data_IF_231275005149
#
_entry.id   IF_231275005149
#
_cell.length_a   1.000
_cell.length_b   1.000
_cell.length_c   1.000
_cell.angle_alpha   90.00
_cell.angle_beta   90.00
_cell.angle_gamma   90.00
#
_symmetry.space_group_name_H-M   'P 1'
#
loop_
_entity.id
_entity.type
_entity.pdbx_description
1 polymer ?
#
# COMPACT_ATOMS: atom_id res chain seq x y z
N UNK A 1 -71.36 50.99 11.64
CA UNK A 1 -70.81 52.51 12.51
C UNK A 1 -69.23 52.79 11.70
N UNK A 2 -68.99 53.30 10.23
CA UNK A 2 -68.89 54.72 10.37
C UNK A 2 -67.18 54.63 10.99
N UNK A 3 -66.42 55.36 10.59
CA UNK A 3 -66.08 56.40 9.52
C UNK A 3 -65.31 57.48 9.63
N UNK A 4 -64.47 58.20 9.25
CA UNK A 4 -63.39 59.62 9.34
C UNK A 4 -62.28 58.94 9.85
N UNK A 5 -61.49 59.65 9.63
CA UNK A 5 -61.07 61.07 8.62
C UNK A 5 -59.50 60.14 8.36
N UNK A 6 -59.12 60.16 6.88
CA UNK A 6 -58.73 61.27 6.28
C UNK A 6 -57.96 62.86 7.02
N UNK A 7 -56.45 62.58 6.40
CA UNK A 7 -56.21 63.98 5.77
C UNK A 7 -54.80 64.03 5.19
N UNK A 8 -54.91 64.08 3.96
CA UNK A 8 -53.73 64.68 3.26
C UNK A 8 -51.91 64.44 3.49
N UNK A 9 -51.22 64.19 2.56
CA UNK A 9 -50.66 65.21 1.70
C UNK A 9 -50.23 64.72 0.14
N UNK A 10 -51.44 65.12 -0.49
CA UNK A 10 -50.47 65.25 -2.01
C UNK A 10 -49.07 65.57 -2.15
N UNK A 11 -48.02 65.00 -2.55
CA UNK A 11 -46.85 65.33 -3.46
C UNK A 11 -46.70 64.65 -4.69
N UNK A 12 -47.60 65.97 -5.68
CA UNK A 12 -46.92 65.54 -7.22
C UNK A 12 -46.18 64.38 -7.86
N UNK A 13 -46.73 63.71 -8.58
CA UNK A 13 -46.41 62.92 -9.65
C UNK A 13 -45.49 63.84 -10.72
N UNK A 14 -44.48 63.58 -10.72
CA UNK A 14 -42.66 64.40 -11.61
C UNK A 14 -43.15 63.40 -12.57
N UNK A 15 -43.63 63.63 -13.56
CA UNK A 15 -43.82 63.27 -15.09
C UNK A 15 -42.10 63.39 -15.33
N UNK A 16 -41.19 62.51 -15.28
CA UNK A 16 -39.90 62.70 -15.62
C UNK A 16 -39.71 61.69 -16.77
N UNK A 17 -39.94 61.58 -17.98
CA UNK A 17 -39.16 61.62 -19.52
C UNK A 17 -38.65 60.20 -19.31
N UNK A 18 -39.60 59.67 -20.04
CA UNK A 18 -38.76 58.19 -20.80
C UNK A 18 -37.14 58.78 -21.02
N UNK A 19 -36.22 57.75 -20.52
CA UNK A 19 -34.52 58.11 -20.89
C UNK A 19 -34.49 56.62 -22.09
N UNK A 20 -34.20 57.00 -22.87
CA UNK A 20 -34.03 55.84 -24.32
C UNK A 20 -32.23 55.75 -24.06
N UNK A 21 -32.09 54.52 -23.59
CA UNK A 21 -30.56 54.02 -23.25
C UNK A 21 -30.29 53.22 -23.08
N UNK A 22 -30.96 51.66 -22.97
CA UNK A 22 -31.43 50.40 -22.47
C UNK A 22 -29.53 49.89 -23.26
N UNK A 23 -28.22 50.91 -22.86
CA UNK A 23 -26.80 49.94 -23.04
C UNK A 23 -27.08 48.88 -21.76
N UNK A 24 -27.41 47.88 -21.88
CA UNK A 24 -26.78 46.54 -21.28
C UNK A 24 -25.96 46.45 -21.69
N UNK A 25 -24.64 46.31 -21.23
CA UNK A 25 -23.76 46.80 -21.53
C UNK A 25 -23.50 45.19 -21.27
N UNK A 26 -23.28 43.88 -21.94
CA UNK A 26 -22.97 42.66 -22.24
C UNK A 26 -21.55 42.97 -21.71
N UNK A 27 -21.41 42.75 -20.46
CA UNK A 27 -19.87 42.36 -19.97
C UNK A 27 -19.52 41.37 -20.52
N UNK A 28 -18.98 41.42 -21.84
CA UNK A 28 -17.88 40.72 -22.43
C UNK A 28 -17.17 39.67 -20.96
N UNK A 29 -17.81 38.31 -21.32
CA UNK A 29 -16.89 37.55 -20.22
C UNK A 29 -16.13 37.57 -20.63
N UNK A 30 -14.59 38.09 -20.50
CA UNK A 30 -13.29 38.11 -21.14
C UNK A 30 -12.57 36.79 -20.76
N UNK A 31 -12.97 35.63 -22.04
CA UNK A 31 -12.33 34.56 -21.57
C UNK A 31 -11.27 34.91 -21.21
N UNK A 32 -10.53 34.49 -20.06
CA UNK A 32 -9.30 34.96 -19.58
C UNK A 32 -8.50 33.65 -19.66
N UNK A 33 -8.05 33.55 -20.92
CA UNK A 33 -7.03 32.91 -21.55
C UNK A 33 -5.76 32.75 -20.46
N UNK A 34 -5.16 31.31 -20.64
CA UNK A 34 -4.16 31.13 -19.44
C UNK A 34 -3.13 31.85 -20.39
N UNK A 35 -2.11 32.42 -19.04
CA UNK A 35 -1.05 33.01 -19.65
C UNK A 35 -0.20 31.90 -19.98
N UNK A 36 0.73 32.33 -21.24
CA UNK A 36 1.80 31.29 -21.62
C UNK A 36 2.80 31.09 -21.03
N UNK A 37 3.05 32.22 -19.61
CA UNK A 37 3.86 31.62 -18.78
C UNK A 37 3.33 30.56 -17.55
N UNK A 38 1.96 30.88 -17.48
CA UNK A 38 1.50 29.78 -16.40
C UNK A 38 1.37 28.50 -16.72
N UNK A 39 0.86 28.00 -18.16
CA UNK A 39 0.99 27.11 -18.92
C UNK A 39 2.55 26.39 -19.06
N UNK A 40 3.84 27.29 -18.77
CA UNK A 40 4.69 26.58 -19.18
C UNK A 40 5.47 26.47 -18.07
N UNK A 41 4.59 26.76 -16.53
CA UNK A 41 4.96 27.20 -15.18
C UNK A 41 4.22 25.74 -14.75
N UNK A 42 3.36 25.76 -14.99
CA UNK A 42 2.25 24.35 -14.26
C UNK A 42 3.01 22.93 -14.97
N UNK A 43 3.57 23.25 -16.56
CA UNK A 43 4.45 21.45 -17.23
C UNK A 43 5.48 21.73 -16.56
N UNK A 44 6.47 22.81 -16.07
CA UNK A 44 7.76 22.27 -15.61
C UNK A 44 7.35 22.15 -13.88
N UNK A 45 6.47 22.23 -12.94
CA UNK A 45 5.69 21.88 -11.84
C UNK A 45 5.42 20.07 -12.09
N UNK A 46 4.81 19.79 -12.73
CA UNK A 46 3.82 18.67 -13.62
C UNK A 46 5.42 18.23 -13.77
N UNK A 47 5.98 18.40 -14.80
CA UNK A 47 7.34 17.54 -15.38
C UNK A 47 8.05 17.09 -13.33
N UNK A 48 8.58 18.53 -13.19
CA UNK A 48 9.48 18.02 -11.83
C UNK A 48 8.66 17.01 -10.51
N UNK A 49 6.76 16.98 -10.62
CA UNK A 49 6.69 16.14 -9.55
C UNK A 49 6.49 14.59 -9.93
N UNK A 50 6.20 14.38 -11.23
CA UNK A 50 6.58 13.07 -12.17
C UNK A 50 7.87 12.65 -11.81
N UNK A 51 9.06 13.50 -12.42
CA UNK A 51 9.88 12.76 -12.03
C UNK A 51 10.93 12.50 -10.12
N UNK A 52 9.94 12.91 -9.33
CA UNK A 52 9.86 12.81 -8.04
C UNK A 52 9.00 11.71 -7.74
N UNK A 53 7.75 11.43 -8.40
CA UNK A 53 6.82 10.42 -8.04
C UNK A 53 7.53 8.82 -8.88
N UNK A 54 7.90 9.06 -10.26
CA UNK A 54 8.50 8.06 -10.50
C UNK A 54 9.76 7.33 -9.90
N UNK A 55 10.46 8.04 -8.69
CA UNK A 55 11.77 7.45 -8.20
C UNK A 55 10.79 6.82 -6.88
N UNK A 56 10.05 7.17 -6.11
CA UNK A 56 9.14 6.66 -4.95
C UNK A 56 8.22 5.63 -5.58
N UNK A 57 8.06 5.60 -6.99
CA UNK A 57 7.53 4.56 -7.42
C UNK A 57 8.01 2.95 -7.48
N UNK A 58 9.31 3.64 -7.60
CA UNK A 58 10.55 2.32 -8.34
C UNK A 58 11.06 1.88 -6.83
N UNK A 59 10.86 2.84 -5.72
CA UNK A 59 11.50 2.39 -3.84
C UNK A 59 10.12 2.06 -3.50
N UNK A 60 9.23 2.28 -3.84
CA UNK A 60 7.54 1.52 -3.20
C UNK A 60 7.92 -0.29 -3.86
N UNK A 61 8.16 -0.16 -5.11
CA UNK A 61 8.22 -1.63 -5.96
C UNK A 61 9.62 -2.26 -5.25
N UNK A 62 10.54 -2.21 -5.47
CA UNK A 62 11.85 -3.08 -4.44
C UNK A 62 11.34 -3.75 -2.83
N UNK A 63 10.68 -2.73 -2.47
CA UNK A 63 10.07 -3.02 -0.70
C UNK A 63 9.13 -3.75 -1.12
N UNK A 64 8.00 -3.58 -1.80
CA UNK A 64 6.66 -4.63 -2.03
C UNK A 64 7.49 -6.13 -2.37
N UNK A 65 8.29 -6.13 -3.01
CA UNK A 65 9.25 -7.22 -3.68
C UNK A 65 9.65 -8.26 -2.25
N UNK A 66 10.86 -7.50 -1.60
CA UNK A 66 11.46 -7.37 -0.42
C UNK A 66 10.04 -8.58 0.41
N UNK A 67 9.52 -7.47 0.97
CA UNK A 67 8.46 -7.77 1.86
C UNK A 67 7.68 -9.18 1.77
N UNK A 68 7.07 -8.76 0.37
CA UNK A 68 6.27 -10.47 -0.17
C UNK A 68 7.36 -11.47 0.01
N UNK A 69 8.60 -11.10 -0.32
CA UNK A 69 9.85 -12.62 -0.12
C UNK A 69 9.65 -12.78 1.06
N UNK A 70 9.98 -12.04 2.31
CA UNK A 70 10.53 -12.56 3.54
C UNK A 70 9.15 -12.65 4.38
N UNK A 71 7.65 -12.21 3.93
CA UNK A 71 6.05 -12.74 3.98
C UNK A 71 6.44 -14.38 3.55
N UNK A 72 6.86 -14.54 2.20
CA UNK A 72 6.42 -15.91 1.61
C UNK A 72 7.53 -17.25 2.43
N UNK A 73 8.52 -16.38 2.41
CA UNK A 73 9.75 -17.24 3.77
C UNK A 73 9.49 -17.96 4.96
N UNK A 74 8.16 -16.90 5.61
CA UNK A 74 7.99 -17.16 6.82
C UNK A 74 6.36 -18.09 6.67
N UNK A 75 5.93 -17.67 5.56
CA UNK A 75 4.79 -18.39 5.53
C UNK A 75 5.27 -20.37 5.13
N UNK A 76 6.49 -20.25 4.49
CA UNK A 76 6.64 -21.63 4.14
C UNK A 76 7.72 -22.14 5.40
N UNK A 77 8.39 -21.42 6.22
CA UNK A 77 8.72 -21.80 8.08
C UNK A 77 7.66 -22.11 8.74
N UNK A 78 6.80 -21.55 8.67
CA UNK A 78 5.16 -21.95 9.69
C UNK A 78 4.55 -23.59 8.98
N UNK A 79 4.47 -23.43 7.49
CA UNK A 79 3.96 -24.63 6.84
C UNK A 79 4.73 -25.67 7.32
N UNK A 80 6.38 -25.61 7.18
CA UNK A 80 6.89 -27.32 7.91
C UNK A 80 7.00 -27.49 8.93
N UNK A 81 6.98 -26.02 9.75
CA UNK A 81 6.94 -26.51 11.47
C UNK A 81 5.39 -27.13 11.88
N UNK A 82 4.54 -26.60 10.84
CA UNK A 82 3.16 -27.11 11.29
C UNK A 82 3.18 -28.91 10.43
N UNK A 83 3.73 -29.03 9.61
CA UNK A 83 3.68 -30.28 9.00
C UNK A 83 4.62 -31.62 10.15
N UNK A 84 5.73 -31.05 10.81
CA UNK A 84 6.53 -31.45 11.67
C UNK A 84 5.56 -31.57 12.79
N UNK A 85 4.75 -30.43 13.34
CA UNK A 85 4.05 -30.84 14.22
C UNK A 85 2.78 -31.61 14.48
N UNK A 86 2.22 -31.99 12.88
CA UNK A 86 1.38 -32.60 13.11
C UNK A 86 1.72 -34.59 12.83
N UNK A 87 3.26 -34.46 12.68
CA UNK A 87 3.72 -35.76 12.51
C UNK A 87 3.66 -36.49 11.03
N UNK A 88 3.56 -35.50 10.07
CA UNK A 88 3.99 -35.72 8.26
C UNK A 88 4.93 -35.64 7.89
N UNK A 89 6.07 -35.05 8.49
CA UNK A 89 7.22 -34.83 8.05
C UNK A 89 8.33 -35.35 9.29
N UNK A 90 9.45 -36.19 9.15
CA UNK A 90 10.13 -36.38 10.59
C UNK A 90 11.33 -34.98 10.87
N UNK A 91 11.13 -34.72 11.88
CA UNK A 91 11.84 -33.88 12.32
C UNK A 91 13.63 -34.37 12.53
N UNK A 92 14.00 -34.64 11.57
CA UNK A 92 15.15 -35.13 11.45
C UNK A 92 16.10 -33.91 11.14
N UNK A 93 17.08 -33.70 10.83
CA UNK A 93 18.10 -32.96 10.40
C UNK A 93 18.31 -32.62 9.10
N UNK A 94 17.79 -31.38 8.18
CA UNK A 94 17.77 -31.56 6.79
C UNK A 94 18.30 -30.11 6.09
N UNK A 95 18.94 -29.99 5.64
CA UNK A 95 20.26 -29.40 5.06
C UNK A 95 19.67 -28.40 3.31
N UNK A 96 19.56 -27.58 3.30
CA UNK A 96 19.03 -26.70 2.07
C UNK A 96 18.90 -28.06 1.05
N UNK A 97 17.31 -28.05 1.10
CA UNK A 97 16.46 -29.25 0.98
C UNK A 97 15.71 -28.31 -0.44
N UNK A 98 15.17 -29.00 -1.60
CA UNK A 98 13.82 -27.79 -2.32
C UNK A 98 12.64 -27.99 -0.98
N UNK A 99 12.08 -26.35 -1.57
CA UNK A 99 10.75 -26.62 -0.75
C UNK A 99 9.45 -27.02 -1.44
N UNK A 100 10.05 -27.29 -2.37
CA UNK A 100 8.95 -28.05 -4.13
C UNK A 100 9.04 -29.81 -3.49
N UNK A 101 9.89 -30.76 -2.61
CA UNK A 101 9.15 -31.01 -2.50
C UNK A 101 8.07 -31.68 -1.26
N UNK A 102 8.19 -30.59 -0.50
CA UNK A 102 7.02 -30.28 0.62
C UNK A 102 6.24 -29.48 0.26
N UNK A 103 5.86 -28.98 -1.01
CA UNK A 103 4.77 -27.76 -1.08
C UNK A 103 4.60 -28.05 -2.56
N UNK A 104 4.70 -26.94 -3.12
CA UNK A 104 4.32 -26.53 -4.54
C UNK A 104 5.61 -26.49 -5.68
N UNK A 105 5.66 -27.24 -6.63
CA UNK A 105 6.43 -26.35 -7.74
C UNK A 105 7.09 -25.28 -8.00
N UNK A 106 6.17 -24.50 -7.61
CA UNK A 106 6.22 -22.67 -7.33
C UNK A 106 7.48 -22.07 -6.50
N UNK A 107 7.35 -23.29 -5.66
CA UNK A 107 8.39 -23.15 -4.50
C UNK A 107 9.77 -23.72 -4.62
N UNK A 108 9.81 -24.17 -5.91
CA UNK A 108 11.41 -24.12 -6.14
C UNK A 108 12.43 -23.35 -6.20
N UNK A 109 12.18 -21.79 -5.70
CA UNK A 109 13.66 -20.99 -5.61
C UNK A 109 13.93 -21.08 -4.10
N UNK A 110 13.04 -21.85 -3.65
CA UNK A 110 13.30 -21.61 -2.15
C UNK A 110 13.63 -23.52 -1.53
N UNK A 111 14.92 -22.99 -0.69
CA UNK A 111 15.22 -23.96 0.14
C UNK A 111 14.96 -23.82 1.99
N UNK A 112 14.56 -24.70 1.99
CA UNK A 112 14.71 -25.38 3.44
C UNK A 112 15.56 -26.30 4.32
N UNK A 113 15.52 -25.54 5.57
CA UNK A 113 16.99 -26.41 6.61
C UNK A 113 16.01 -27.01 7.36
N UNK A 114 16.11 -28.23 8.45
CA UNK A 114 15.49 -28.57 9.59
C UNK A 114 16.53 -28.70 10.43
N UNK A 115 16.55 -28.18 11.72
CA UNK A 115 17.52 -28.27 12.89
C UNK A 115 16.71 -28.38 14.18
N UNK A 116 17.24 -30.15 15.27
CA UNK A 116 16.59 -29.91 16.39
C UNK A 116 17.36 -30.07 17.17
N UNK A 117 17.19 -29.34 18.28
CA UNK A 117 18.17 -29.46 19.52
C UNK A 117 17.22 -30.13 20.52
N UNK A 118 17.47 -30.97 21.07
CA UNK A 118 17.34 -31.50 22.59
C UNK A 118 17.33 -30.44 23.75
N UNK A 119 16.43 -30.16 24.41
CA UNK A 119 17.06 -29.55 25.75
C UNK A 119 17.04 -30.04 26.29
N UNK A 120 17.79 -29.63 27.85
CA UNK A 120 17.75 -30.39 29.47
C UNK A 120 16.70 -30.31 30.42
N UNK A 121 15.31 -29.95 29.70
CA UNK A 121 14.21 -29.68 30.64
C UNK A 121 13.09 -31.12 29.99
N UNK A 122 12.82 -32.05 30.89
CA UNK A 122 11.79 -33.25 30.34
C UNK A 122 11.16 -33.21 29.07
N UNK A 123 11.96 -34.07 27.87
CA UNK A 123 10.67 -34.17 26.82
C UNK A 123 10.26 -32.86 26.18
N UNK A 124 11.37 -31.98 26.09
CA UNK A 124 11.12 -30.83 25.25
C UNK A 124 12.69 -30.66 24.07
N UNK A 125 12.15 -30.65 22.71
CA UNK A 125 12.93 -30.27 22.14
C UNK A 125 12.41 -29.00 21.08
N UNK A 126 13.71 -28.55 20.66
CA UNK A 126 14.01 -26.81 20.04
C UNK A 126 13.69 -27.41 18.77
N UNK A 127 12.65 -27.22 17.86
CA UNK A 127 12.99 -27.49 16.01
C UNK A 127 12.93 -26.22 15.45
N UNK A 128 14.37 -25.70 14.72
CA UNK A 128 14.48 -24.65 14.40
C UNK A 128 14.25 -25.13 12.60
N UNK A 129 13.38 -24.50 11.64
CA UNK A 129 13.78 -24.16 10.21
C UNK A 129 13.48 -23.06 10.11
N UNK A 130 14.75 -23.09 8.70
CA UNK A 130 15.45 -21.88 8.32
C UNK A 130 15.01 -21.89 6.71
N UNK A 131 14.65 -21.33 6.20
CA UNK A 131 13.92 -21.00 4.76
C UNK A 131 14.46 -20.22 4.21
N UNK A 132 15.61 -20.19 3.07
CA UNK A 132 16.52 -19.21 2.07
C UNK A 132 16.12 -19.29 0.91
N UNK A 133 16.10 -18.37 0.17
CA UNK A 133 16.29 -18.18 -1.10
C UNK A 133 17.07 -18.54 -1.91
N UNK A 134 16.93 -19.86 -3.17
CA UNK A 134 18.03 -20.29 -3.99
C UNK A 134 18.83 -19.17 -4.74
N UNK A 135 19.60 -18.33 -4.15
CA UNK A 135 20.09 -17.23 -4.79
C UNK A 135 21.54 -17.18 -4.30
N UNK A 136 22.25 -16.99 -5.18
CA UNK A 136 24.09 -16.94 -4.76
C UNK A 136 24.05 -15.70 -3.91
N UNK A 137 24.91 -15.91 -2.53
CA UNK A 137 25.05 -14.56 -1.33
C UNK A 137 25.88 -13.47 -2.05
N UNK A 138 25.72 -13.11 -3.55
CA UNK A 138 25.86 -11.91 -4.21
C UNK A 138 24.86 -11.02 -4.51
N UNK A 139 23.80 -11.76 -3.77
CA UNK A 139 22.15 -11.26 -4.30
C UNK A 139 21.50 -10.78 -3.01
N UNK A 140 21.90 -11.08 -1.60
CA UNK A 140 21.65 -10.94 -0.83
C UNK A 140 20.59 -11.73 -0.40
N UNK A 141 20.41 -13.40 -0.58
CA UNK A 141 18.89 -13.98 -0.13
C UNK A 141 18.25 -13.71 0.92
N UNK A 142 17.15 -14.01 0.48
CA UNK A 142 15.86 -13.81 2.18
C UNK A 142 15.92 -14.60 3.33
N UNK A 143 16.45 -14.99 3.73
CA UNK A 143 16.58 -15.87 5.36
C UNK A 143 15.45 -15.42 6.02
N UNK A 144 14.53 -16.55 6.66
CA UNK A 144 14.00 -16.39 8.01
C UNK A 144 13.86 -17.71 8.20
N UNK A 145 13.89 -17.78 9.69
CA UNK A 145 14.14 -19.19 10.61
C UNK A 145 13.63 -18.19 12.09
N UNK A 146 12.75 -19.61 12.03
CA UNK A 146 11.97 -20.12 12.93
C UNK A 146 11.53 -21.15 13.77
N UNK A 147 12.19 -20.95 14.95
CA UNK A 147 12.01 -21.90 16.21
C UNK A 147 10.75 -22.28 17.16
N UNK A 148 10.44 -23.40 17.05
CA UNK A 148 9.14 -23.35 17.46
C UNK A 148 9.50 -24.60 18.56
N UNK A 149 8.96 -25.16 19.91
CA UNK A 149 9.38 -25.74 21.05
C UNK A 149 8.77 -26.78 21.07
N UNK A 150 8.62 -27.76 21.02
CA UNK A 150 7.74 -29.07 21.17
C UNK A 150 7.72 -30.12 22.19
N UNK A 151 6.96 -30.52 22.01
CA UNK A 151 6.97 -32.10 23.20
C UNK A 151 7.62 -33.15 22.11
N UNK A 152 8.62 -33.82 22.82
CA UNK A 152 9.47 -35.22 22.28
C UNK A 152 8.17 -35.98 21.85
N UNK A 153 7.14 -36.12 23.24
CA UNK A 153 5.69 -37.21 23.24
C UNK A 153 5.07 -36.54 22.01
N UNK A 154 5.06 -35.86 21.34
CA UNK A 154 4.24 -35.52 20.21
C UNK A 154 4.90 -34.98 18.30
N UNK A 155 6.08 -35.94 18.30
CA UNK A 155 6.76 -36.51 17.21
C UNK A 155 6.96 -37.63 17.18
#
# INVERSE_FOLDING_TARGET
MNGYDSTLKKTTLAIGRCAPGAKRGCRAATGVGFSLLEVILALAILTGAIAVLGEIARSALRNAQAARDVTRAQLLCEGILNEIAAGLIPCDPVYDAPCAQLFDERDRGWLYSIENMALDEDGLIAVQVTVRQDLPATHQPVQVTLVRWMMLSDL
#
